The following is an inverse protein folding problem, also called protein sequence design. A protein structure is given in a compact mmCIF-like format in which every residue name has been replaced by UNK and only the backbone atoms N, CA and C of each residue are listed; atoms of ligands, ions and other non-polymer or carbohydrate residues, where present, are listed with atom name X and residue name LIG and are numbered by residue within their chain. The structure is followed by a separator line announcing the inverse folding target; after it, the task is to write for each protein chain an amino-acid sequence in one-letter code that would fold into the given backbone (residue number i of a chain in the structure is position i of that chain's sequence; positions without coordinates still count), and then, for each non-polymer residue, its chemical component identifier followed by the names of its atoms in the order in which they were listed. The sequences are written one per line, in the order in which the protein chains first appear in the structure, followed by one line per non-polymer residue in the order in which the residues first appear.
data_IF_572821993309
#
_entry.id   IF_572821993309
#
_cell.length_a   1.000
_cell.length_b   1.000
_cell.length_c   1.000
_cell.angle_alpha   90.00
_cell.angle_beta   90.00
_cell.angle_gamma   90.00
#
_symmetry.space_group_name_H-M   'P 1'
#
loop_
_entity.id
_entity.type
_entity.pdbx_description
1 polymer ?
#
# COMPACT_ATOMS: atom_id res chain seq x y z
N UNK A 1 -33.52 -31.11 -21.63
CA UNK A 1 -33.46 -30.03 -20.90
C UNK A 1 -33.09 -30.19 -20.28
N UNK A 2 -31.38 -29.89 -20.11
CA UNK A 2 -30.46 -29.20 -18.74
C UNK A 2 -31.50 -27.74 -18.39
N UNK A 3 -31.66 -28.23 -16.60
CA UNK A 3 -32.46 -27.22 -16.32
C UNK A 3 -30.98 -26.57 -15.56
N UNK A 4 -31.26 -25.17 -15.84
CA UNK A 4 -29.69 -24.51 -14.79
C UNK A 4 -30.36 -23.87 -13.93
N UNK A 5 -29.93 -24.43 -12.81
CA UNK A 5 -30.12 -24.00 -11.70
C UNK A 5 -29.42 -22.44 -11.40
N UNK A 6 -30.49 -21.43 -10.49
CA UNK A 6 -29.60 -20.19 -10.26
C UNK A 6 -28.82 -20.45 -9.58
N UNK A 7 -27.89 -19.26 -9.86
CA UNK A 7 -26.77 -19.54 -9.27
C UNK A 7 -26.74 -19.15 -7.19
N UNK A 8 -26.24 -19.87 -6.84
CA UNK A 8 -25.87 -20.14 -5.57
C UNK A 8 -25.39 -18.39 -4.69
N UNK A 9 -26.37 -17.84 -3.91
CA UNK A 9 -26.03 -16.73 -3.48
C UNK A 9 -24.75 -16.67 -2.37
N UNK A 10 -23.57 -15.98 -2.53
CA UNK A 10 -22.26 -15.98 -1.84
C UNK A 10 -22.47 -15.03 -1.23
N UNK A 11 -21.19 -14.89 0.36
CA UNK A 11 -20.92 -13.79 0.66
C UNK A 11 -19.78 -13.23 0.18
N UNK A 12 -19.80 -11.75 0.36
CA UNK A 12 -18.67 -10.60 -0.43
C UNK A 12 -18.22 -10.01 0.95
N UNK A 13 -17.06 -9.57 1.13
CA UNK A 13 -16.23 -8.61 2.16
C UNK A 13 -16.13 -7.39 1.84
N UNK A 14 -16.56 -6.30 2.44
CA UNK A 14 -16.02 -5.08 1.54
C UNK A 14 -15.23 -4.68 2.00
N UNK A 15 -14.33 -3.95 1.01
CA UNK A 15 -13.17 -3.65 1.18
C UNK A 15 -13.11 -2.18 2.41
N UNK A 16 -11.76 -2.31 3.21
CA UNK A 16 -11.34 -1.33 4.20
C UNK A 16 -11.39 0.09 3.30
N UNK A 17 -11.94 1.04 3.62
CA UNK A 17 -11.24 2.57 3.38
C UNK A 17 -10.43 2.78 4.47
N UNK A 18 -9.57 3.64 3.70
CA UNK A 18 -8.16 4.35 4.67
C UNK A 18 -8.11 5.29 4.22
N UNK A 19 -7.37 6.25 4.79
CA UNK A 19 -7.02 7.51 4.94
C UNK A 19 -5.81 7.96 4.31
N UNK A 20 -6.00 9.15 3.56
CA UNK A 20 -4.56 9.54 3.51
C UNK A 20 -3.60 9.99 4.24
N UNK A 21 -2.16 9.75 3.76
CA UNK A 21 -1.36 9.59 4.57
C UNK A 21 0.32 10.09 4.08
N UNK A 22 0.88 10.97 4.70
CA UNK A 22 1.98 11.93 3.80
C UNK A 22 3.17 10.99 4.16
N UNK A 23 3.13 10.26 3.57
CA UNK A 23 4.28 9.07 3.44
C UNK A 23 5.78 9.64 3.29
N UNK A 24 5.65 10.68 2.50
CA UNK A 24 7.38 11.20 1.84
C UNK A 24 7.87 12.12 3.49
N UNK A 25 7.01 12.73 3.32
CA UNK A 25 7.59 14.13 4.64
C UNK A 25 7.59 13.25 6.53
N UNK A 26 7.12 12.01 6.75
CA UNK A 26 7.18 11.15 7.21
C UNK A 26 8.44 10.50 7.59
N UNK A 27 8.56 9.60 6.54
CA UNK A 27 10.16 9.04 5.87
C UNK A 27 11.17 10.15 5.74
N UNK A 28 10.97 10.56 5.38
CA UNK A 28 12.13 12.27 5.24
C UNK A 28 12.57 12.48 6.78
N UNK A 29 11.81 12.99 7.59
CA UNK A 29 12.02 12.93 8.85
C UNK A 29 12.66 12.07 9.35
N UNK A 30 12.26 11.10 9.58
CA UNK A 30 12.80 9.47 10.23
C UNK A 30 14.33 9.43 9.81
N UNK A 31 14.18 9.73 8.33
CA UNK A 31 15.63 9.06 7.58
C UNK A 31 16.40 10.13 8.07
N UNK A 32 16.10 11.48 8.21
CA UNK A 32 17.40 12.66 8.87
C UNK A 32 17.71 12.05 10.09
N UNK A 33 16.85 11.77 11.57
CA UNK A 33 16.44 11.63 12.57
C UNK A 33 17.82 10.29 12.68
N UNK A 34 17.98 9.63 11.59
CA UNK A 34 19.54 8.51 11.52
C UNK A 34 20.83 8.95 11.25
N UNK A 35 20.38 10.25 10.80
CA UNK A 35 21.81 10.74 10.11
C UNK A 35 21.90 9.83 8.54
N UNK A 36 21.10 9.16 8.32
CA UNK A 36 21.31 8.95 6.93
C UNK A 36 20.85 9.91 5.60
N UNK A 37 21.67 9.84 4.40
CA UNK A 37 21.29 10.96 3.34
C UNK A 37 20.48 9.89 2.71
N UNK A 38 18.86 10.69 2.00
CA UNK A 38 18.12 10.36 1.12
C UNK A 38 18.84 10.42 -0.32
N UNK A 39 19.30 9.37 -0.78
CA UNK A 39 19.48 9.50 -2.39
C UNK A 39 18.00 9.82 -3.01
N UNK A 40 18.48 10.36 -4.30
CA UNK A 40 17.48 10.74 -5.16
C UNK A 40 16.69 9.19 -5.80
N UNK A 41 17.51 8.13 -5.60
CA UNK A 41 16.59 6.86 -6.05
C UNK A 41 15.45 6.80 -4.67
N UNK A 42 15.67 6.79 -3.39
CA UNK A 42 14.67 6.75 -2.69
C UNK A 42 13.36 7.52 -2.31
N UNK A 43 13.76 9.13 -3.18
CA UNK A 43 12.83 9.90 -3.22
C UNK A 43 11.01 9.67 -4.57
N UNK A 44 12.69 8.94 -5.42
CA UNK A 44 11.44 8.22 -6.78
C UNK A 44 10.90 6.94 -6.02
N UNK A 45 11.34 6.12 -5.13
CA UNK A 45 10.85 4.78 -4.65
C UNK A 45 9.70 5.40 -3.85
N UNK A 46 9.80 6.23 -2.79
CA UNK A 46 8.59 6.74 -2.21
C UNK A 46 7.20 7.21 -2.75
N UNK A 47 7.97 8.75 -3.53
CA UNK A 47 7.26 8.85 -4.84
C UNK A 47 5.86 7.62 -6.05
N UNK A 48 6.67 6.90 -6.05
CA UNK A 48 6.01 5.56 -6.62
C UNK A 48 5.27 5.01 -5.29
N UNK A 49 5.55 4.46 -4.31
CA UNK A 49 5.07 3.77 -3.63
C UNK A 49 3.10 4.43 -2.78
N UNK A 50 3.88 6.00 -3.28
CA UNK A 50 2.77 7.23 -3.08
C UNK A 50 1.34 6.70 -3.90
N UNK A 51 1.83 7.17 -4.86
CA UNK A 51 1.01 6.70 -6.30
C UNK A 51 0.44 5.54 -6.00
N UNK A 52 1.42 4.50 -5.68
CA UNK A 52 0.32 2.82 -5.56
C UNK A 52 -0.78 2.57 -4.59
N UNK A 53 -0.21 3.59 -3.59
CA UNK A 53 -1.55 3.78 -2.88
C UNK A 53 -2.68 4.44 -3.00
N UNK A 54 -2.68 5.65 -3.70
CA UNK A 54 -3.86 6.06 -4.21
C UNK A 54 -4.69 5.46 -5.35
N UNK A 55 -4.07 5.08 -6.52
CA UNK A 55 -4.46 3.88 -7.23
C UNK A 55 -4.95 2.79 -6.73
N UNK A 56 -4.65 2.42 -5.58
CA UNK A 56 -5.22 1.18 -4.70
C UNK A 56 -6.60 1.89 -3.84
N UNK A 57 -6.37 2.81 -3.63
CA UNK A 57 -8.05 3.84 -2.86
C UNK A 57 -8.78 3.61 -4.12
N UNK A 58 -8.87 3.34 -5.78
CA UNK A 58 -9.95 4.26 -6.23
C UNK A 58 -9.59 2.81 -7.19
N UNK A 59 -9.14 1.30 -6.51
CA UNK A 59 -8.87 0.29 -7.72
C UNK A 59 -10.49 -0.46 -7.55
N UNK A 60 -10.86 -0.41 -8.65
CA UNK A 60 -12.05 -1.54 -8.59
C UNK A 60 -11.84 -2.91 -8.34
N UNK A 61 -12.81 -3.52 -7.72
CA UNK A 61 -13.23 -4.85 -7.56
C UNK A 61 -12.90 -6.35 -8.59
N UNK A 62 -12.47 -5.83 -9.52
CA UNK A 62 -11.59 -6.55 -11.11
C UNK A 62 -10.14 -7.14 -10.57
N UNK A 63 -9.82 -8.07 -11.54
CA UNK A 63 -8.26 -8.75 -11.65
C UNK A 63 -7.71 -7.68 -11.64
N UNK A 64 -7.97 -6.41 -12.42
CA UNK A 64 -6.74 -4.99 -12.09
C UNK A 64 -6.95 -4.95 -10.72
N UNK A 65 -7.78 -4.71 -9.67
CA UNK A 65 -7.74 -4.20 -8.40
C UNK A 65 -6.84 -4.98 -8.04
N UNK A 66 -7.38 -6.73 -7.65
CA UNK A 66 -6.53 -7.56 -7.28
C UNK A 66 -4.75 -6.97 -7.91
N UNK A 67 -4.49 -7.25 -9.02
CA UNK A 67 -3.50 -6.77 -9.13
C UNK A 67 -2.44 -5.80 -8.70
N UNK A 68 -2.99 -4.46 -8.72
CA UNK A 68 -2.37 -3.39 -8.03
C UNK A 68 -2.50 -3.59 -6.76
N UNK A 69 -3.42 -3.93 -5.80
CA UNK A 69 -3.42 -4.93 -4.20
C UNK A 69 -1.83 -5.51 -3.98
N UNK A 70 -1.68 -6.41 -4.88
CA UNK A 70 -0.84 -7.52 -4.72
C UNK A 70 1.05 -6.60 -4.92
N UNK A 71 0.98 -5.96 -6.20
CA UNK A 71 1.89 -4.83 -6.31
C UNK A 71 1.86 -4.01 -5.42
N UNK A 72 1.45 -2.93 -4.60
CA UNK A 72 1.53 -2.52 -3.32
C UNK A 72 2.16 -3.09 -2.22
N UNK A 73 1.45 -4.22 -2.47
CA UNK A 73 1.81 -5.51 -1.34
C UNK A 73 3.18 -5.72 -0.79
N UNK A 74 3.74 -5.81 -2.11
CA UNK A 74 5.03 -6.32 -2.76
C UNK A 74 6.26 -5.06 -2.44
N UNK A 75 5.81 -4.12 -2.99
CA UNK A 75 6.61 -2.45 -3.37
C UNK A 75 6.46 -2.44 -1.05
N UNK A 76 5.54 -2.47 -0.53
CA UNK A 76 5.67 -1.98 0.60
C UNK A 76 6.11 -3.12 1.17
N UNK A 77 6.49 -4.17 0.98
CA UNK A 77 7.01 -5.30 1.59
C UNK A 77 8.85 -5.81 1.69
N UNK A 78 9.12 -4.95 0.44
CA UNK A 78 10.80 -4.28 0.06
C UNK A 78 11.15 -3.00 0.47
N UNK A 79 10.29 -1.99 0.78
CA UNK A 79 10.60 -0.86 1.40
C UNK A 79 10.80 -1.01 3.01
N UNK A 80 10.29 -2.12 3.59
CA UNK A 80 10.34 -2.70 5.05
C UNK A 80 11.64 -3.21 5.14
N UNK A 81 11.69 -4.25 3.82
CA UNK A 81 13.25 -4.85 4.08
C UNK A 81 14.25 -3.82 3.74
N UNK A 82 14.17 -3.08 2.71
CA UNK A 82 15.29 -2.26 2.18
C UNK A 82 15.42 -1.10 3.82
N UNK A 83 14.55 -0.48 4.02
CA UNK A 83 14.95 0.95 4.49
C UNK A 83 14.18 0.25 6.56
N UNK A 84 13.70 -0.35 6.35
CA UNK A 84 13.51 -0.71 8.19
C UNK A 84 14.50 -1.19 8.55
N UNK A 85 15.36 -2.62 8.28
CA UNK A 85 16.18 -3.74 8.07
C UNK A 85 15.94 -3.82 10.13
N UNK A 86 14.43 -4.12 10.42
CA UNK A 86 14.11 -4.29 12.03
C UNK A 86 14.00 -3.03 12.94
N UNK A 87 14.73 -1.96 12.46
CA UNK A 87 14.24 -0.25 13.07
C UNK A 87 12.81 -0.02 13.39
N UNK A 88 12.50 0.13 14.66
CA UNK A 88 11.29 1.12 14.02
C UNK A 88 11.38 2.08 13.48
N UNK A 89 10.54 2.68 12.29
CA UNK A 89 10.33 3.49 11.73
C UNK A 89 9.34 4.80 13.54
N UNK A 90 9.56 6.07 13.76
CA UNK A 90 8.97 6.64 14.37
C UNK A 90 7.53 6.56 14.07
N UNK A 91 6.24 6.99 14.57
CA UNK A 91 5.04 7.42 14.38
C UNK A 91 4.36 7.63 12.85
N UNK A 92 5.03 6.61 12.01
CA UNK A 92 3.88 6.40 10.73
C UNK A 92 2.70 5.69 10.94
N UNK A 93 1.55 6.47 11.25
CA UNK A 93 -0.21 5.73 11.15
C UNK A 93 -0.76 5.96 10.01
N UNK A 94 -0.92 4.46 10.43
CA UNK A 94 -2.05 3.92 8.79
C UNK A 94 -3.22 3.41 9.95
N UNK A 95 -3.84 4.29 9.65
CA UNK A 95 -5.66 4.34 9.50
C UNK A 95 -6.77 3.72 8.64
N UNK A 96 -7.22 2.79 9.12
CA UNK A 96 -7.95 1.85 8.26
C UNK A 96 -9.26 1.68 8.98
N UNK A 97 -10.39 1.79 8.15
CA UNK A 97 -12.40 1.87 8.84
C UNK A 97 -12.68 0.15 8.15
#
# INVERSE_FOLDING_TARGET
MSHILPPTPTLGIPQKVTDDIFLVEDLKEFLKKRGESIDDNYLVYIKNLNSLRHDIAGAGKDEIGKNLLLKYLNEVKSFIKKFLKGSKIGNVRFIWY
#
